data_IF_655433538016
#
_entry.id   IF_655433538016
#
_cell.length_a   1.000
_cell.length_b   1.000
_cell.length_c   1.000
_cell.angle_alpha   90.00
_cell.angle_beta   90.00
_cell.angle_gamma   90.00
#
_symmetry.space_group_name_H-M   'P 1'
#
loop_
_entity.id
_entity.type
_entity.pdbx_description
1 polymer ?
#
# COMPACT_ATOMS: atom_id res chain seq x y z
N UNK A 1 -28.87 1.42 24.86
CA UNK A 1 -29.90 2.80 24.47
C UNK A 1 -29.61 2.53 23.24
N UNK A 2 -30.71 2.20 21.79
CA UNK A 2 -30.95 2.53 20.68
C UNK A 2 -30.60 3.94 20.14
N UNK A 3 -29.56 4.84 19.96
CA UNK A 3 -28.98 6.06 19.75
C UNK A 3 -29.69 6.52 18.26
N UNK A 4 -30.81 6.94 18.22
CA UNK A 4 -31.46 7.41 17.37
C UNK A 4 -31.15 8.79 16.61
N UNK A 5 -30.08 8.95 16.01
CA UNK A 5 -29.61 10.24 16.18
C UNK A 5 -29.56 10.63 14.66
N UNK A 6 -31.03 11.08 13.85
CA UNK A 6 -31.38 11.11 12.96
C UNK A 6 -30.76 12.76 12.35
N UNK A 7 -30.14 13.41 12.77
CA UNK A 7 -29.39 14.79 12.92
C UNK A 7 -28.15 14.79 12.81
N UNK A 8 -27.17 13.39 12.83
CA UNK A 8 -25.83 13.19 12.87
C UNK A 8 -25.52 12.97 11.31
N UNK A 9 -24.85 13.50 10.49
CA UNK A 9 -24.21 13.17 9.18
C UNK A 9 -23.04 12.94 9.17
N UNK A 10 -22.43 11.84 8.64
CA UNK A 10 -21.27 11.33 8.59
C UNK A 10 -20.87 12.24 6.93
N UNK A 11 -19.80 11.95 6.43
CA UNK A 11 -19.23 12.96 4.77
C UNK A 11 -17.40 12.82 4.85
N UNK A 12 -17.43 11.46 4.15
CA UNK A 12 -16.07 11.33 3.65
C UNK A 12 -16.05 11.63 2.31
N UNK A 13 -14.92 12.11 1.66
CA UNK A 13 -14.11 12.33 0.51
C UNK A 13 -13.17 12.52 -0.01
N UNK A 14 -13.08 11.38 -0.65
CA UNK A 14 -11.87 10.89 -1.28
C UNK A 14 -11.03 10.67 -2.29
N UNK A 15 -10.06 11.61 -2.91
CA UNK A 15 -9.89 11.70 -4.32
C UNK A 15 -8.13 11.61 -4.72
N UNK A 16 -7.71 11.04 -5.76
CA UNK A 16 -6.31 10.50 -5.69
C UNK A 16 -5.74 10.73 -7.56
N UNK A 17 -4.80 11.65 -7.48
CA UNK A 17 -4.55 11.67 -8.74
C UNK A 17 -2.65 11.61 -8.53
N UNK A 18 -2.35 10.69 -9.63
CA UNK A 18 -1.23 10.08 -9.82
C UNK A 18 -0.61 10.38 -11.24
N UNK A 19 0.57 11.09 -11.47
CA UNK A 19 1.45 10.89 -13.11
C UNK A 19 2.68 10.14 -12.61
N UNK A 20 2.72 8.95 -13.80
CA UNK A 20 3.73 8.23 -13.64
C UNK A 20 4.33 8.38 -15.25
N UNK A 21 5.77 8.32 -14.78
CA UNK A 21 6.62 8.17 -16.25
C UNK A 21 7.84 7.06 -16.05
N UNK A 22 7.88 6.10 -17.11
CA UNK A 22 8.83 5.23 -16.76
C UNK A 22 9.85 5.54 -18.25
N UNK A 23 11.38 4.81 -18.03
CA UNK A 23 12.27 4.92 -19.15
C UNK A 23 13.15 3.78 -19.00
N UNK A 24 13.00 2.59 -20.45
CA UNK A 24 13.38 1.30 -20.34
C UNK A 24 14.75 1.60 -20.84
N UNK A 25 15.86 1.24 -20.36
CA UNK A 25 16.69 0.91 -20.80
C UNK A 25 16.98 -0.93 -21.10
N UNK A 26 17.50 -0.94 -22.50
CA UNK A 26 18.03 -1.98 -22.93
C UNK A 26 18.33 -2.15 -24.80
N UNK A 27 18.20 -3.56 -24.65
CA UNK A 27 18.33 -3.65 -26.36
C UNK A 27 17.28 -3.46 -27.19
N UNK A 28 17.87 -2.62 -28.35
CA UNK A 28 17.21 -2.59 -29.62
C UNK A 28 17.07 -3.67 -30.69
N UNK A 29 15.59 -4.40 -30.87
CA UNK A 29 15.67 -5.55 -31.91
C UNK A 29 14.50 -4.72 -32.55
N UNK A 30 15.04 -5.73 -34.28
CA UNK A 30 13.79 -5.52 -35.37
C UNK A 30 13.16 -6.69 -34.99
N UNK A 31 11.85 -6.60 -35.24
CA UNK A 31 10.60 -7.73 -35.27
C UNK A 31 10.06 -7.17 -36.64
N UNK A 32 10.13 -8.29 -37.12
CA UNK A 32 9.95 -8.47 -38.67
C UNK A 32 8.32 -8.91 -38.37
N UNK A 33 7.31 -8.14 -38.37
CA UNK A 33 5.67 -8.91 -38.18
C UNK A 33 5.51 -9.07 -39.92
N UNK A 34 5.46 -8.84 -40.76
CA UNK A 34 5.32 -9.43 -42.11
C UNK A 34 6.48 -8.35 -43.04
N UNK A 35 6.41 -9.20 -44.35
CA UNK A 35 7.37 -8.76 -45.59
C UNK A 35 7.64 -7.37 -45.82
N UNK A 36 6.93 -6.57 -45.38
CA UNK A 36 7.02 -4.88 -45.45
C UNK A 36 6.77 -4.07 -44.14
N UNK A 37 6.41 -4.84 -42.76
CA UNK A 37 6.76 -4.04 -41.56
C UNK A 37 8.12 -4.20 -40.66
N UNK A 38 8.70 -3.76 -40.30
CA UNK A 38 9.71 -3.78 -39.55
C UNK A 38 9.19 -2.93 -38.28
N UNK A 39 8.94 -3.19 -36.93
CA UNK A 39 8.95 -3.12 -35.75
C UNK A 39 10.48 -3.09 -34.68
N UNK A 40 11.00 -1.23 -34.48
CA UNK A 40 11.45 -1.39 -33.62
C UNK A 40 11.17 -1.75 -32.31
N UNK A 41 11.72 -2.89 -31.42
CA UNK A 41 11.18 -2.70 -29.87
C UNK A 41 12.40 -3.05 -28.90
N UNK A 42 12.24 -2.16 -27.91
CA UNK A 42 13.28 -2.14 -26.67
C UNK A 42 13.10 -3.33 -26.07
N UNK A 43 13.70 -4.03 -25.60
CA UNK A 43 13.57 -5.08 -24.18
C UNK A 43 14.41 -4.98 -23.37
N UNK A 44 13.84 -4.31 -22.11
CA UNK A 44 14.42 -3.67 -21.09
C UNK A 44 15.12 -4.28 -20.59
N UNK A 45 16.03 -3.86 -19.73
CA UNK A 45 17.19 -4.54 -18.86
C UNK A 45 17.12 -3.71 -17.25
N UNK A 46 17.17 -2.55 -17.77
CA UNK A 46 16.60 -2.02 -16.64
C UNK A 46 15.44 -0.63 -16.77
N UNK A 47 14.90 -0.57 -16.08
CA UNK A 47 13.42 1.11 -15.56
C UNK A 47 14.25 1.39 -14.77
N UNK A 48 13.84 3.10 -14.91
CA UNK A 48 14.13 3.78 -14.28
C UNK A 48 12.19 4.77 -14.32
N UNK A 49 11.57 4.56 -13.35
CA UNK A 49 10.59 5.13 -13.31
C UNK A 49 10.49 6.08 -12.07
N UNK A 50 9.45 7.43 -12.27
CA UNK A 50 9.00 8.56 -11.17
C UNK A 50 7.87 8.26 -11.68
N UNK A 51 7.03 8.52 -10.51
CA UNK A 51 5.61 9.02 -9.98
C UNK A 51 5.34 9.78 -8.94
N UNK A 52 4.80 10.76 -9.29
CA UNK A 52 4.27 11.88 -8.77
C UNK A 52 2.71 11.43 -8.31
N UNK A 53 2.26 11.44 -7.11
CA UNK A 53 1.16 11.53 -6.59
C UNK A 53 0.25 12.54 -5.23
N UNK A 54 -1.10 13.19 -5.77
CA UNK A 54 -1.67 13.74 -4.84
C UNK A 54 -2.93 13.14 -4.38
N UNK A 55 -3.07 13.09 -2.86
CA UNK A 55 -4.04 12.11 -2.47
C UNK A 55 -4.67 13.64 -1.43
N UNK A 56 -6.35 13.97 -1.59
CA UNK A 56 -6.95 14.32 -0.36
C UNK A 56 -8.18 13.73 0.33
N UNK A 57 -8.14 13.37 1.34
CA UNK A 57 -8.70 13.13 2.39
C UNK A 57 -9.66 14.17 3.30
N UNK A 58 -10.94 14.20 2.86
CA UNK A 58 -12.09 14.93 4.15
C UNK A 58 -12.41 14.17 4.67
N UNK A 59 -13.06 14.30 6.21
CA UNK A 59 -13.58 13.69 7.05
C UNK A 59 -14.64 14.75 7.60
N UNK A 60 -15.77 14.60 7.39
CA UNK A 60 -16.59 16.06 8.19
C UNK A 60 -17.67 14.87 8.97
N UNK A 61 -17.99 14.87 9.86
CA UNK A 61 -19.09 14.80 11.42
C UNK A 61 -19.81 16.24 11.36
N UNK A 62 -21.23 16.36 11.23
CA UNK A 62 -22.08 17.45 11.64
C UNK A 62 -23.71 16.68 12.54
N UNK A 63 -23.64 17.27 14.06
CA UNK A 63 -24.54 16.75 14.43
C UNK A 63 -25.02 18.44 14.75
N UNK A 64 -26.48 18.43 14.06
CA UNK A 64 -27.03 19.75 14.32
C UNK A 64 -27.86 20.16 15.49
N UNK A 65 -28.41 18.39 15.69
CA UNK A 65 -29.28 18.73 17.57
C UNK A 65 -28.38 17.69 18.20
N UNK A 66 -27.51 18.19 18.64
CA UNK A 66 -26.25 16.49 19.48
C UNK A 66 -27.34 16.50 21.03
N UNK A 67 -27.29 15.24 21.14
CA UNK A 67 -27.77 14.79 22.52
C UNK A 67 -27.08 15.36 23.56
N UNK A 68 -27.18 16.01 24.25
CA UNK A 68 -25.88 16.19 25.34
C UNK A 68 -25.64 14.88 26.64
N UNK A 69 -26.79 13.81 26.73
CA UNK A 69 -26.72 13.16 27.40
C UNK A 69 -25.43 11.53 26.89
N UNK A 70 -25.86 11.80 25.02
CA UNK A 70 -24.79 11.24 24.22
C UNK A 70 -23.49 11.66 24.54
N UNK A 71 -23.37 12.62 24.14
CA UNK A 71 -21.86 13.47 23.74
C UNK A 71 -21.26 13.73 25.08
N UNK A 72 -22.03 13.80 26.39
CA UNK A 72 -21.38 14.10 27.78
C UNK A 72 -20.98 14.97 28.05
N UNK A 73 -19.73 15.19 28.17
CA UNK A 73 -18.53 16.53 28.42
C UNK A 73 -18.36 16.76 27.12
N UNK A 74 -18.21 16.18 25.94
CA UNK A 74 -17.87 16.39 24.76
C UNK A 74 -19.19 18.04 24.04
N UNK A 75 -20.09 17.69 24.79
CA UNK A 75 -21.25 19.03 23.96
C UNK A 75 -20.94 19.91 25.25
N UNK A 76 -20.14 20.92 24.33
CA UNK A 76 -19.60 22.51 24.79
C UNK A 76 -20.82 23.05 24.07
N UNK A 77 -21.94 23.89 24.67
CA UNK A 77 -22.58 24.99 24.54
C UNK A 77 -22.58 25.19 22.34
N UNK A 78 -23.66 24.71 22.41
CA UNK A 78 -24.02 25.34 20.69
C UNK A 78 -25.02 24.22 19.94
N UNK A 79 -25.73 24.93 19.37
CA UNK A 79 -27.09 24.05 18.27
C UNK A 79 -26.01 23.36 17.40
N UNK A 80 -24.73 23.22 17.50
CA UNK A 80 -24.25 21.93 16.30
C UNK A 80 -22.80 21.43 17.15
N UNK A 81 -23.20 20.16 16.91
CA UNK A 81 -21.53 18.94 16.57
C UNK A 81 -21.03 18.96 15.17
N UNK A 82 -19.63 19.40 15.37
CA UNK A 82 -19.08 19.97 13.78
C UNK A 82 -17.50 19.64 14.18
N UNK A 83 -17.10 18.22 13.43
CA UNK A 83 -15.83 17.84 13.51
C UNK A 83 -15.45 17.80 11.99
N UNK A 84 -14.20 18.17 11.70
CA UNK A 84 -13.54 17.87 10.80
C UNK A 84 -12.47 17.86 11.02
N UNK A 85 -11.98 16.70 9.86
CA UNK A 85 -10.25 16.23 9.16
C UNK A 85 -10.21 16.40 8.07
N UNK A 86 -8.95 17.00 7.50
CA UNK A 86 -8.38 17.53 6.60
C UNK A 86 -7.08 16.65 6.45
N UNK A 87 -7.08 15.83 5.09
CA UNK A 87 -5.81 14.80 5.33
C UNK A 87 -5.30 15.34 3.71
N UNK A 88 -4.03 15.53 3.36
CA UNK A 88 -3.08 15.86 2.18
C UNK A 88 -2.01 15.00 2.23
N UNK A 89 -2.02 14.77 1.21
CA UNK A 89 -0.58 13.76 0.70
C UNK A 89 -0.42 14.44 -0.20
N UNK A 90 1.09 14.52 -0.81
CA UNK A 90 2.11 14.77 -2.03
C UNK A 90 2.93 13.63 -1.85
N UNK A 91 2.89 13.02 -2.54
CA UNK A 91 4.05 12.22 -2.95
C UNK A 91 5.27 11.89 -4.23
N UNK A 92 5.99 11.37 -3.88
CA UNK A 92 7.36 11.74 -4.75
C UNK A 92 8.14 10.39 -5.05
N UNK A 93 8.09 9.24 -5.83
CA UNK A 93 8.67 8.41 -5.74
C UNK A 93 9.84 8.52 -6.87
N UNK A 94 10.59 7.20 -6.69
CA UNK A 94 11.96 7.12 -8.01
C UNK A 94 12.08 5.63 -7.93
N UNK A 95 12.20 4.93 -9.08
CA UNK A 95 12.23 3.57 -8.81
C UNK A 95 13.47 3.13 -9.25
N UNK A 96 14.13 2.03 -9.52
CA UNK A 96 14.88 1.59 -10.23
C UNK A 96 14.85 0.27 -10.13
N UNK A 97 14.26 -0.52 -11.59
CA UNK A 97 14.31 -1.93 -11.68
C UNK A 97 15.28 -2.30 -12.57
N UNK A 98 15.78 -3.79 -12.15
CA UNK A 98 16.27 -4.36 -12.97
C UNK A 98 15.84 -6.08 -13.73
N UNK A 99 15.63 -6.59 -14.73
CA UNK A 99 15.00 -7.59 -15.44
C UNK A 99 16.07 -8.55 -16.11
N UNK A 100 16.91 -9.09 -15.39
CA UNK A 100 17.42 -9.88 -16.35
C UNK A 100 16.87 -11.24 -17.09
N UNK A 101 17.81 -11.64 -17.93
CA UNK A 101 16.96 -12.13 -19.50
C UNK A 101 18.25 -13.48 -19.33
N UNK A 102 17.06 -14.61 -19.48
CA UNK A 102 17.70 -15.81 -19.85
C UNK A 102 17.18 -16.06 -21.21
N UNK A 103 19.00 -16.56 -21.86
CA UNK A 103 18.55 -17.30 -23.36
C UNK A 103 18.12 -18.64 -23.15
N UNK A 104 16.76 -19.03 -23.46
CA UNK A 104 16.39 -20.12 -23.74
C UNK A 104 16.95 -20.93 -24.80
N UNK A 105 17.61 -22.30 -24.41
CA UNK A 105 18.36 -23.40 -25.34
C UNK A 105 17.45 -23.17 -26.62
N UNK A 106 16.35 -23.25 -26.98
CA UNK A 106 15.48 -23.33 -28.51
C UNK A 106 15.09 -22.19 -29.09
N UNK A 107 15.48 -21.33 -28.79
CA UNK A 107 14.97 -20.08 -29.65
C UNK A 107 15.90 -18.57 -29.28
N UNK A 108 16.18 -17.12 -30.34
CA UNK A 108 16.22 -16.55 -30.21
C UNK A 108 16.06 -15.30 -29.76
N UNK A 109 15.04 -15.98 -28.81
CA UNK A 109 14.05 -15.04 -27.82
C UNK A 109 14.94 -15.71 -26.64
N UNK A 110 15.14 -14.26 -26.00
CA UNK A 110 15.61 -14.05 -24.45
C UNK A 110 14.19 -13.29 -23.66
N UNK A 111 14.06 -14.86 -22.40
CA UNK A 111 13.00 -14.21 -21.66
C UNK A 111 13.28 -14.24 -20.21
N UNK A 112 12.32 -12.82 -20.03
CA UNK A 112 12.82 -12.31 -18.39
C UNK A 112 12.64 -13.38 -17.53
N UNK A 113 12.91 -13.63 -16.60
CA UNK A 113 13.30 -14.75 -15.62
C UNK A 113 12.99 -14.20 -14.21
N UNK A 114 13.22 -12.94 -14.01
CA UNK A 114 13.85 -12.01 -12.83
C UNK A 114 12.81 -10.54 -12.96
N UNK A 115 12.31 -9.90 -11.72
CA UNK A 115 12.50 -8.54 -11.26
C UNK A 115 13.03 -8.27 -10.03
N UNK A 116 13.86 -7.41 -10.16
CA UNK A 116 14.32 -7.06 -8.54
C UNK A 116 14.21 -5.49 -8.90
N UNK A 117 14.15 -4.56 -7.88
CA UNK A 117 14.88 -3.24 -7.82
C UNK A 117 14.59 -2.55 -6.51
N UNK A 118 14.35 -1.53 -6.63
CA UNK A 118 14.27 -0.56 -5.09
C UNK A 118 13.70 0.71 -5.65
N UNK A 119 12.56 1.65 -4.63
CA UNK A 119 12.30 2.42 -4.86
C UNK A 119 12.41 3.58 -3.47
N UNK A 120 12.82 4.61 -3.76
CA UNK A 120 13.09 5.60 -2.82
C UNK A 120 11.68 6.73 -2.86
N UNK A 121 10.70 7.01 -1.43
CA UNK A 121 9.49 7.58 -1.59
C UNK A 121 9.78 8.69 -0.75
N UNK A 122 9.33 9.87 -1.22
CA UNK A 122 9.49 11.38 -0.40
C UNK A 122 8.19 11.99 -0.09
N UNK A 123 7.18 11.69 0.69
CA UNK A 123 5.82 12.13 1.06
C UNK A 123 5.67 12.70 2.23
N UNK A 124 5.35 14.24 1.45
CA UNK A 124 4.70 15.77 2.40
C UNK A 124 3.40 15.41 2.66
N UNK A 125 3.00 14.86 3.86
CA UNK A 125 1.99 14.96 4.60
C UNK A 125 1.14 16.09 5.50
N UNK A 126 0.27 16.51 5.19
CA UNK A 126 -0.57 17.57 6.07
C UNK A 126 -1.75 17.62 6.00
N UNK A 127 -1.83 17.55 7.64
CA UNK A 127 -3.25 16.85 8.41
C UNK A 127 -3.46 18.55 9.08
N UNK A 128 -4.91 18.91 8.89
CA UNK A 128 -5.24 19.65 9.60
C UNK A 128 -6.60 19.22 10.32
N UNK A 129 -7.08 19.17 11.45
CA UNK A 129 -7.98 19.26 12.53
C UNK A 129 -8.62 20.63 12.82
N UNK A 130 -9.68 20.78 13.67
CA UNK A 130 -10.34 22.41 13.91
C UNK A 130 -9.55 23.02 14.96
N UNK A 131 -8.61 22.58 15.60
CA UNK A 131 -7.53 23.32 16.44
C UNK A 131 -5.96 23.53 16.02
N UNK A 132 -5.76 22.64 15.28
CA UNK A 132 -4.57 22.84 14.64
C UNK A 132 -4.07 21.82 12.98
N UNK A 133 -2.75 22.28 12.76
CA UNK A 133 -1.69 21.95 11.65
C UNK A 133 -0.83 21.53 11.80
N UNK A 134 -0.45 20.10 11.27
CA UNK A 134 0.40 19.02 11.35
C UNK A 134 1.32 18.58 10.04
N UNK A 135 2.40 19.56 9.22
CA UNK A 135 3.16 19.04 8.59
C UNK A 135 3.65 18.16 8.67
N UNK A 136 4.31 17.02 8.51
CA UNK A 136 5.70 16.14 8.30
C UNK A 136 5.69 15.47 6.84
N UNK A 137 6.99 15.08 7.14
CA UNK A 137 7.63 14.34 5.46
C UNK A 137 8.38 13.00 5.99
N UNK A 138 7.57 11.85 5.39
CA UNK A 138 7.78 10.77 5.36
C UNK A 138 8.94 10.37 4.20
N UNK A 139 9.45 9.60 4.78
CA UNK A 139 10.86 9.40 4.08
C UNK A 139 10.34 7.55 3.85
N UNK A 140 10.50 6.93 2.91
CA UNK A 140 10.80 5.52 2.76
C UNK A 140 12.02 4.69 1.87
N UNK A 141 12.42 3.77 1.93
CA UNK A 141 12.83 2.80 0.89
C UNK A 141 12.21 1.60 0.88
N UNK A 142 11.52 0.73 -0.49
CA UNK A 142 11.41 -0.23 -0.71
C UNK A 142 12.54 -1.09 -1.25
N UNK A 143 12.86 -2.32 -1.03
CA UNK A 143 13.35 -3.55 -2.27
C UNK A 143 12.33 -4.55 -2.77
N UNK A 144 12.13 -5.21 -3.98
CA UNK A 144 11.52 -6.02 -4.26
C UNK A 144 12.27 -6.89 -5.13
N UNK A 145 12.08 -8.16 -5.48
CA UNK A 145 12.10 -9.41 -6.26
C UNK A 145 11.10 -9.79 -6.61
N UNK A 146 10.71 -10.36 -8.15
CA UNK A 146 9.68 -11.36 -8.51
C UNK A 146 10.35 -11.95 -9.28
N UNK A 147 10.00 -13.51 -9.46
CA UNK A 147 9.73 -14.23 -10.29
C UNK A 147 8.82 -13.71 -11.66
N UNK A 148 9.11 -13.84 -12.65
CA UNK A 148 8.31 -13.86 -14.35
C UNK A 148 7.39 -15.07 -14.14
N UNK A 149 5.90 -14.55 -14.58
CA UNK A 149 4.76 -15.98 -14.59
C UNK A 149 5.25 -15.89 -15.99
N UNK A 150 5.63 -15.85 -16.93
CA UNK A 150 5.94 -15.87 -17.89
C UNK A 150 7.00 -17.02 -18.41
N UNK A 151 7.75 -16.97 -17.35
CA UNK A 151 8.78 -17.97 -16.81
C UNK A 151 8.23 -19.23 -17.04
N UNK A 152 8.78 -20.51 -17.71
CA UNK A 152 7.40 -21.70 -17.72
C UNK A 152 8.76 -22.43 -16.35
N UNK A 153 8.93 -21.87 -15.21
CA UNK A 153 9.21 -22.78 -13.72
C UNK A 153 8.06 -23.12 -12.92
N UNK A 154 7.84 -24.44 -12.50
CA UNK A 154 6.87 -24.29 -11.30
C UNK A 154 6.62 -23.66 -10.38
N UNK A 155 8.41 -22.82 -9.87
CA UNK A 155 7.98 -22.27 -8.89
C UNK A 155 7.72 -20.83 -9.09
N UNK A 156 7.10 -19.87 -8.76
CA UNK A 156 6.87 -18.48 -8.67
C UNK A 156 7.25 -17.64 -7.06
N UNK A 157 8.30 -16.71 -7.06
CA UNK A 157 8.24 -16.00 -6.18
C UNK A 157 8.11 -14.40 -6.17
N UNK A 158 7.55 -13.85 -4.78
CA UNK A 158 7.58 -12.56 -4.92
C UNK A 158 7.98 -12.63 -3.42
N UNK A 159 8.99 -10.90 -3.46
CA UNK A 159 9.39 -10.91 -1.82
C UNK A 159 9.96 -8.92 -2.13
N UNK A 160 9.18 -8.32 -1.11
CA UNK A 160 9.21 -6.73 -0.79
C UNK A 160 9.88 -6.54 0.83
N UNK A 161 10.43 -5.54 0.63
CA UNK A 161 10.76 -4.76 1.91
C UNK A 161 10.82 -3.43 2.34
N UNK A 162 9.50 -2.88 3.03
CA UNK A 162 9.79 -1.21 2.94
C UNK A 162 10.03 -1.26 4.47
N UNK A 163 10.94 -0.02 4.34
CA UNK A 163 11.69 0.70 5.74
C UNK A 163 11.18 2.12 5.38
N UNK A 164 10.98 2.70 6.62
CA UNK A 164 10.73 4.31 6.28
C UNK A 164 11.38 4.65 7.39
N UNK A 165 12.50 5.42 6.92
CA UNK A 165 13.87 6.71 7.52
C UNK A 165 13.58 7.70 8.20
N UNK A 166 12.62 8.05 8.11
CA UNK A 166 12.29 9.68 8.75
C UNK A 166 10.46 10.04 8.52
N UNK A 167 10.15 10.48 9.32
CA UNK A 167 8.54 11.67 8.96
C UNK A 167 8.02 10.98 10.45
N UNK A 168 6.83 10.50 10.37
CA UNK A 168 5.64 10.15 11.27
C UNK A 168 5.88 8.15 11.71
N UNK A 169 6.03 8.05 10.23
CA UNK A 169 6.05 6.67 10.08
C UNK A 169 7.93 6.07 10.22
N UNK A 170 9.15 6.65 11.33
CA UNK A 170 10.09 6.43 11.41
C UNK A 170 10.44 5.21 11.65
N UNK A 171 11.09 4.49 11.01
CA UNK A 171 11.53 3.19 11.85
C UNK A 171 10.17 2.03 11.76
N UNK A 172 9.35 2.46 11.18
CA UNK A 172 8.26 1.29 10.45
C UNK A 172 9.13 0.30 9.78
N UNK A 173 8.84 -0.90 9.54
CA UNK A 173 9.16 -1.70 8.87
C UNK A 173 7.76 -2.66 8.22
N UNK A 174 7.82 -2.59 7.16
CA UNK A 174 6.72 -3.37 6.32
C UNK A 174 7.57 -4.78 5.12
N UNK A 175 7.68 -5.87 5.59
CA UNK A 175 8.08 -7.20 4.85
C UNK A 175 6.79 -8.42 4.51
N UNK A 176 6.90 -8.44 2.99
CA UNK A 176 6.13 -9.24 2.64
C UNK A 176 6.68 -10.31 1.81
N UNK A 177 6.32 -11.36 1.61
CA UNK A 177 6.55 -12.57 0.83
C UNK A 177 5.58 -14.00 0.79
N UNK A 178 5.86 -14.28 -0.62
CA UNK A 178 5.23 -15.42 -1.22
C UNK A 178 6.48 -16.31 -2.00
N UNK A 179 5.94 -17.37 -1.85
CA UNK A 179 5.97 -18.82 -2.89
C UNK A 179 5.10 -19.67 -3.25
N UNK A 180 5.00 -20.06 -4.61
CA UNK A 180 4.31 -20.26 -5.03
C UNK A 180 4.88 -21.58 -6.03
N UNK A 181 4.37 -22.89 -5.59
CA UNK A 181 4.71 -23.69 -6.44
C UNK A 181 3.48 -24.56 -7.00
N UNK A 182 3.87 -24.71 -8.63
CA UNK A 182 2.19 -24.65 -9.82
C UNK A 182 2.77 -26.12 -10.56
N UNK A 183 2.12 -27.29 -10.05
CA UNK A 183 2.18 -28.41 -10.85
C UNK A 183 1.30 -28.37 -11.81
N UNK A 184 1.52 -28.05 -13.39
CA UNK A 184 0.32 -27.70 -14.14
C UNK A 184 -0.99 -26.87 -13.57
N UNK A 185 -2.01 -27.83 -14.30
CA UNK A 185 -2.90 -27.50 -14.00
C UNK A 185 -3.84 -28.41 -13.07
N UNK A 186 -3.06 -29.50 -12.18
CA UNK A 186 -3.36 -30.23 -10.79
C UNK A 186 -3.12 -29.46 -9.57
N UNK A 187 -2.01 -28.85 -8.86
CA UNK A 187 -2.13 -28.42 -8.26
C UNK A 187 -1.13 -27.12 -8.21
N UNK A 188 -1.94 -26.27 -6.86
CA UNK A 188 -0.86 -24.74 -6.69
C UNK A 188 -0.77 -25.01 -4.98
N UNK A 189 0.66 -25.21 -5.06
CA UNK A 189 0.55 -24.61 -3.11
C UNK A 189 1.41 -23.39 -3.41
N UNK A 190 0.99 -22.08 -1.73
CA UNK A 190 1.55 -21.31 -1.85
C UNK A 190 1.98 -21.15 -0.58
N UNK A 191 2.83 -20.84 -0.03
CA UNK A 191 3.12 -20.22 1.04
C UNK A 191 3.27 -18.35 1.57
N UNK A 192 2.98 -18.04 2.48
CA UNK A 192 2.98 -16.26 2.47
C UNK A 192 3.65 -16.16 4.15
N UNK A 193 4.16 -15.25 3.94
CA UNK A 193 4.68 -14.38 5.17
C UNK A 193 4.53 -12.67 5.11
N UNK A 194 3.50 -11.92 5.96
CA UNK A 194 3.47 -10.83 6.26
C UNK A 194 4.14 -10.59 7.73
N UNK A 195 4.91 -9.54 7.71
CA UNK A 195 5.22 -8.68 8.82
C UNK A 195 5.49 -7.29 8.71
N UNK A 196 4.19 -6.87 9.94
CA UNK A 196 4.67 -5.25 10.00
C UNK A 196 4.80 -4.73 11.31
N UNK A 197 5.78 -4.19 11.67
CA UNK A 197 5.79 -2.89 12.77
C UNK A 197 5.63 -1.42 12.44
N UNK A 198 4.30 -1.08 12.67
CA UNK A 198 4.02 0.28 11.87
C UNK A 198 3.95 0.69 13.20
N UNK A 199 4.02 2.41 12.61
CA UNK A 199 3.39 3.52 13.81
C UNK A 199 1.64 3.44 13.58
N UNK A 200 0.75 3.17 14.66
CA UNK A 200 -0.77 3.43 14.77
C UNK A 200 -1.30 4.54 13.47
N UNK A 201 -2.48 4.58 13.44
CA UNK A 201 -3.46 5.42 12.42
C UNK A 201 -2.89 7.02 13.36
N UNK A 202 -2.46 7.93 12.51
CA UNK A 202 -2.28 9.56 12.77
C UNK A 202 -3.53 9.57 13.68
N UNK A 203 -4.52 9.61 13.25
CA UNK A 203 -6.18 9.74 13.96
C UNK A 203 -6.20 9.21 15.25
N UNK A 204 -5.89 7.95 15.03
CA UNK A 204 -5.50 6.91 16.71
C UNK A 204 -4.87 7.56 17.79
N UNK A 205 -3.71 8.52 17.23
CA UNK A 205 -2.56 8.92 17.76
C UNK A 205 -3.31 10.71 18.54
N UNK A 206 -3.65 11.36 17.44
CA UNK A 206 -3.83 12.35 17.62
C UNK A 206 -5.35 13.22 17.31
N UNK A 207 -5.99 13.25 17.88
CA UNK A 207 -7.61 13.81 17.08
C UNK A 207 -8.16 14.81 17.95
N UNK A 208 -8.11 16.01 17.78
CA UNK A 208 -8.67 17.11 18.86
C UNK A 208 -10.09 17.71 17.96
N UNK A 209 -11.33 17.78 19.44
CA UNK A 209 -12.38 18.31 18.57
C UNK A 209 -12.33 19.86 18.55
N UNK A 210 -13.51 20.46 17.90
CA UNK A 210 -13.72 22.36 17.85
C UNK A 210 -13.44 22.74 19.20
N UNK A 211 -13.71 22.01 20.28
CA UNK A 211 -13.47 22.64 21.52
C UNK A 211 -12.73 22.40 22.40
N UNK A 212 -11.57 21.43 22.03
CA UNK A 212 -10.27 21.25 22.87
C UNK A 212 -10.46 19.87 23.46
N UNK A 213 -11.41 19.09 23.29
CA UNK A 213 -11.68 17.71 23.31
C UNK A 213 -11.19 17.13 22.80
N UNK A 214 -10.52 15.79 22.78
CA UNK A 214 -9.62 15.20 21.92
C UNK A 214 -9.14 14.28 23.21
N UNK A 215 -7.85 13.63 22.27
CA UNK A 215 -6.79 12.60 22.44
C UNK A 215 -5.77 13.07 21.86
N UNK A 216 -4.03 12.65 22.36
CA UNK A 216 -3.07 12.43 22.49
C UNK A 216 -2.60 11.54 23.11
N UNK A 217 -2.62 10.57 22.30
CA UNK A 217 -2.03 9.10 22.95
C UNK A 217 -0.75 8.98 22.69
N UNK A 218 0.19 8.01 23.28
CA UNK A 218 1.53 7.74 23.01
C UNK A 218 1.61 6.07 22.75
N UNK A 219 1.16 5.96 21.64
CA UNK A 219 0.78 4.08 21.44
C UNK A 219 1.84 3.79 20.91
N UNK A 220 2.73 2.90 21.38
CA UNK A 220 3.46 1.80 20.86
C UNK A 220 3.37 1.42 19.71
N UNK A 221 4.53 1.47 19.00
CA UNK A 221 4.31 0.34 17.77
C UNK A 221 3.38 -0.67 17.48
N UNK A 222 2.31 -0.85 16.11
CA UNK A 222 1.50 -2.13 16.44
C UNK A 222 2.93 -3.36 15.40
N UNK A 223 2.62 -4.23 16.25
CA UNK A 223 3.32 -5.28 15.41
C UNK A 223 2.42 -6.51 15.02
N UNK A 224 2.60 -6.99 13.62
CA UNK A 224 1.61 -7.73 13.20
C UNK A 224 2.55 -8.88 12.09
N UNK A 225 2.40 -10.25 12.40
CA UNK A 225 3.22 -10.74 12.25
C UNK A 225 2.00 -12.23 11.88
N UNK A 226 1.58 -12.72 10.05
CA UNK A 226 1.02 -13.04 9.53
C UNK A 226 1.71 -14.23 8.74
N UNK A 227 2.07 -15.79 8.90
CA UNK A 227 2.19 -16.61 8.20
C UNK A 227 0.83 -18.08 7.91
N UNK A 228 0.96 -18.41 6.42
CA UNK A 228 0.06 -18.87 6.20
C UNK A 228 0.38 -19.72 4.62
N UNK A 229 -0.62 -20.80 4.31
CA UNK A 229 -0.25 -21.55 3.12
C UNK A 229 -1.35 -21.87 2.32
N UNK A 230 -1.70 -21.79 1.07
CA UNK A 230 -2.60 -22.31 0.16
C UNK A 230 -2.71 -23.57 -0.71
N UNK A 231 -3.40 -24.38 -0.73
CA UNK A 231 -3.15 -25.44 -1.37
C UNK A 231 -4.79 -25.36 -2.50
N UNK A 232 -4.39 -25.39 -3.87
CA UNK A 232 -5.49 -25.13 -4.98
C UNK A 232 -5.50 -25.62 -5.50
N UNK A 233 -6.97 -26.68 -6.43
CA UNK A 233 -6.47 -27.47 -7.55
C UNK A 233 -7.44 -26.73 -8.75
N UNK A 234 -6.54 -26.26 -9.58
CA UNK A 234 -7.58 -25.74 -10.51
C UNK A 234 -8.53 -26.72 -11.63
N UNK A 235 -7.81 -28.06 -11.49
CA UNK A 235 -8.73 -29.13 -12.29
C UNK A 235 -10.32 -29.39 -12.08
N UNK A 236 -10.37 -29.36 -9.91
CA UNK A 236 -11.94 -29.77 -9.36
C UNK A 236 -11.62 -28.11 -8.98
N UNK A 237 -11.36 -26.87 -9.09
CA UNK A 237 -12.21 -25.67 -8.44
C UNK A 237 -12.11 -25.45 -7.51
N UNK A 238 -11.56 -26.80 -6.14
CA UNK A 238 -11.10 -26.33 -4.65
C UNK A 238 -9.88 -26.12 -4.76
N UNK A 239 -9.91 -25.74 -3.44
CA UNK A 239 -8.70 -25.18 -2.27
C UNK A 239 -9.05 -24.95 -0.85
N UNK A 240 -7.90 -24.96 -0.27
CA UNK A 240 -7.82 -24.43 1.26
C UNK A 240 -6.89 -23.78 1.71
N UNK A 241 -6.84 -22.60 2.38
CA UNK A 241 -6.42 -22.12 2.90
C UNK A 241 -6.27 -21.94 4.53
N UNK A 242 -4.68 -22.01 5.22
CA UNK A 242 -4.45 -21.92 6.60
C UNK A 242 -3.65 -20.64 7.01
N UNK A 243 -3.56 -20.00 7.87
CA UNK A 243 -2.61 -19.07 8.09
C UNK A 243 -3.11 -18.63 9.97
N UNK A 244 -2.19 -18.49 10.71
CA UNK A 244 -2.09 -17.70 11.82
C UNK A 244 -1.77 -16.33 11.69
N UNK A 245 -2.08 -15.26 12.59
CA UNK A 245 -1.95 -13.68 12.62
C UNK A 245 -1.61 -13.44 14.40
N UNK A 246 -0.64 -13.53 14.51
CA UNK A 246 0.22 -12.54 16.04
C UNK A 246 0.18 -10.80 16.14
N UNK A 247 -0.63 -10.65 16.81
CA UNK A 247 -1.18 -9.21 16.88
C UNK A 247 -0.36 -8.71 18.36
N UNK A 248 0.57 -7.84 18.33
CA UNK A 248 0.94 -7.12 19.15
C UNK A 248 0.99 -5.32 19.90
N UNK A 249 0.18 -4.85 20.45
CA UNK A 249 0.05 -3.24 20.69
C UNK A 249 -1.00 -2.73 19.96
N UNK A 250 -2.18 -3.75 19.60
CA UNK A 250 -3.58 -3.26 18.91
C UNK A 250 -4.09 -2.48 19.21
N UNK A 251 -4.83 -1.13 19.10
CA UNK A 251 -5.74 -0.65 19.19
C UNK A 251 -6.63 -0.84 18.65
N UNK A 252 -7.79 -0.97 19.51
CA UNK A 252 -9.36 -1.52 19.22
C UNK A 252 -10.08 -0.08 19.46
#
# INVERSE_FOLDING_TARGET
VPVNNTTAVNNYREWTWALGMNYNLGKKIKQQINDTTVIQKVIPRFRIGYEFSLQSNRYKFLDTQPDSLFYGEYYYLKDSLKNQFDFFKAGNSISFTWMPQRITSDSTYKEQFLTAGGIVNLDYWYSKTNTGKSPFVNGSVEGFVKSNTAFKTPIHFEGRVKYFFSGYNRNDLIVNGNIRYALRNYLSVKAYVLYSLTEPGYTQQYFTVKNGAGWNNNFGKQNQLTAGGTVYSPKIGLGAEVYNTILQNFIY
#
